data_IF_984131757821
#
_entry.id   IF_984131757821
#
_cell.length_a   1.000
_cell.length_b   1.000
_cell.length_c   1.000
_cell.angle_alpha   90.00
_cell.angle_beta   90.00
_cell.angle_gamma   90.00
#
_symmetry.space_group_name_H-M   'P 1'
#
loop_
_entity.id
_entity.type
_entity.pdbx_description
1 polymer ?
#
# COMPACT_ATOMS: atom_id res chain seq x y z
N UNK A 1 62.45 -39.71 -1.44
CA UNK A 1 62.82 -41.07 -1.49
C UNK A 1 63.32 -41.29 -0.29
N UNK A 2 62.91 -42.65 0.31
CA UNK A 2 62.15 -43.39 0.43
C UNK A 2 62.43 -44.40 1.88
N UNK A 3 60.95 -45.03 2.05
CA UNK A 3 60.95 -45.81 3.25
C UNK A 3 62.13 -46.39 3.76
N UNK A 4 61.88 -47.21 5.61
CA UNK A 4 61.68 -48.55 5.49
C UNK A 4 61.05 -48.89 7.35
N UNK A 5 59.88 -49.29 7.44
CA UNK A 5 60.03 -49.90 8.78
C UNK A 5 61.36 -50.75 9.76
N UNK A 6 61.65 -50.63 10.78
CA UNK A 6 61.12 -52.26 11.56
C UNK A 6 61.66 -51.93 13.16
N UNK A 7 60.74 -51.98 13.97
CA UNK A 7 60.73 -53.05 15.53
C UNK A 7 62.01 -54.10 15.77
N UNK A 8 62.31 -54.18 16.86
CA UNK A 8 62.08 -54.80 17.66
C UNK A 8 63.23 -54.82 18.95
N UNK A 9 62.81 -54.92 20.66
CA UNK A 9 63.56 -54.97 21.48
C UNK A 9 64.36 -56.13 21.58
N UNK A 10 65.40 -56.82 22.67
CA UNK A 10 64.88 -56.98 24.13
C UNK A 10 65.87 -56.47 25.16
N UNK A 11 65.44 -57.31 26.49
CA UNK A 11 65.24 -57.19 28.01
C UNK A 11 66.95 -57.22 28.48
N UNK A 12 67.51 -56.75 29.66
CA UNK A 12 67.35 -57.79 30.98
C UNK A 12 68.68 -57.35 31.72
N UNK A 13 68.37 -56.72 32.88
CA UNK A 13 68.56 -56.80 34.17
C UNK A 13 70.20 -57.36 34.73
N UNK A 14 70.75 -56.51 36.20
CA UNK A 14 71.39 -57.12 37.04
C UNK A 14 72.21 -56.29 37.88
N UNK A 15 71.45 -55.50 39.18
CA UNK A 15 72.01 -55.69 40.06
C UNK A 15 73.66 -55.58 41.16
N UNK A 16 73.96 -54.63 41.62
CA UNK A 16 74.91 -54.99 43.23
C UNK A 16 74.82 -53.76 43.97
N UNK A 17 74.67 -54.36 45.13
CA UNK A 17 74.89 -53.56 46.50
C UNK A 17 75.93 -53.12 46.85
N UNK A 18 76.87 -52.05 47.54
CA UNK A 18 77.08 -51.68 48.78
C UNK A 18 77.19 -50.68 49.33
N UNK A 19 76.87 -50.69 50.48
CA UNK A 19 77.09 -49.44 51.67
C UNK A 19 78.26 -48.57 51.84
N UNK A 20 78.55 -47.17 52.30
CA UNK A 20 79.45 -46.77 53.35
C UNK A 20 78.88 -45.76 53.96
N UNK A 21 79.33 -45.55 55.38
CA UNK A 21 78.80 -44.31 56.19
C UNK A 21 78.36 -42.95 55.64
N UNK A 22 77.67 -42.35 56.19
CA UNK A 22 77.58 -40.79 55.93
C UNK A 22 77.47 -39.95 57.75
N UNK A 23 78.17 -39.36 57.78
CA UNK A 23 78.73 -38.25 59.02
C UNK A 23 77.79 -37.60 59.46
N UNK A 24 77.02 -36.97 60.09
CA UNK A 24 76.18 -35.74 60.69
C UNK A 24 76.81 -34.63 60.12
N UNK A 25 75.83 -33.54 59.15
CA UNK A 25 75.42 -32.06 59.02
C UNK A 25 74.43 -32.51 58.89
N UNK A 26 73.67 -31.54 60.00
CA UNK A 26 72.47 -31.15 60.11
C UNK A 26 71.87 -30.64 58.61
N UNK A 27 71.11 -30.89 57.70
CA UNK A 27 70.31 -30.05 56.35
C UNK A 27 69.04 -29.93 57.11
N UNK A 28 68.22 -29.60 57.91
CA UNK A 28 67.41 -28.97 58.48
C UNK A 28 66.60 -28.06 57.14
N UNK A 29 65.97 -28.42 56.31
CA UNK A 29 65.55 -27.40 55.42
C UNK A 29 63.99 -27.44 56.12
N UNK A 30 63.49 -26.39 56.50
CA UNK A 30 62.87 -25.60 57.04
C UNK A 30 61.72 -25.47 55.79
N UNK A 31 60.95 -25.95 55.33
CA UNK A 31 59.69 -26.35 54.73
C UNK A 31 58.84 -24.68 55.09
N UNK A 32 58.91 -23.83 54.26
CA UNK A 32 58.22 -22.97 54.47
C UNK A 32 57.14 -22.60 54.31
N UNK A 33 55.71 -22.94 55.10
CA UNK A 33 54.65 -22.96 54.93
C UNK A 33 53.71 -21.60 54.27
N UNK A 34 53.96 -22.04 52.75
CA UNK A 34 53.18 -21.68 51.82
C UNK A 34 51.99 -20.62 52.40
N UNK A 35 51.69 -19.80 52.41
CA UNK A 35 50.74 -19.12 53.02
C UNK A 35 49.27 -19.34 52.47
N UNK A 36 48.72 -20.32 51.98
CA UNK A 36 47.68 -20.38 51.46
C UNK A 36 46.07 -19.43 51.38
N UNK A 37 45.88 -18.41 52.23
CA UNK A 37 45.41 -16.96 52.85
C UNK A 37 44.98 -16.55 51.70
N UNK A 38 45.91 -16.31 50.93
CA UNK A 38 45.44 -15.19 49.63
C UNK A 38 44.68 -16.12 48.47
N UNK A 39 45.10 -16.93 48.03
CA UNK A 39 44.31 -18.16 47.63
C UNK A 39 42.79 -18.41 47.95
N UNK A 40 42.93 -19.33 49.47
CA UNK A 40 41.59 -19.02 49.79
C UNK A 40 40.92 -18.09 49.82
N UNK A 41 41.07 -16.68 50.10
CA UNK A 41 40.52 -15.44 50.06
C UNK A 41 39.61 -14.99 48.47
N UNK A 42 40.54 -15.28 47.78
CA UNK A 42 40.69 -14.98 46.30
C UNK A 42 39.63 -15.57 45.83
N UNK A 43 39.94 -17.54 45.86
CA UNK A 43 38.92 -18.13 45.75
C UNK A 43 37.66 -17.92 46.29
N UNK A 44 37.44 -17.74 47.23
CA UNK A 44 35.68 -17.37 47.90
C UNK A 44 35.48 -16.33 47.54
N UNK A 45 36.05 -15.01 46.93
CA UNK A 45 35.31 -14.05 46.18
C UNK A 45 34.95 -14.34 44.77
N UNK A 46 35.93 -15.29 44.32
CA UNK A 46 35.21 -15.70 43.16
C UNK A 46 34.07 -16.97 43.15
N UNK A 47 33.87 -17.45 44.59
CA UNK A 47 32.27 -17.99 44.48
C UNK A 47 31.54 -17.21 44.66
N UNK A 48 31.42 -15.81 45.45
CA UNK A 48 30.45 -15.28 46.12
C UNK A 48 30.22 -14.23 44.69
N UNK A 49 31.41 -14.18 43.80
CA UNK A 49 30.84 -13.21 43.12
C UNK A 49 29.87 -14.24 42.11
N UNK A 50 30.50 -15.51 42.01
CA UNK A 50 29.76 -16.30 40.76
C UNK A 50 27.95 -16.97 41.14
N UNK A 51 27.70 -16.74 42.67
CA UNK A 51 27.02 -16.72 43.16
C UNK A 51 25.90 -15.21 42.88
N UNK A 52 26.37 -14.16 43.22
CA UNK A 52 25.99 -13.12 42.82
C UNK A 52 25.04 -12.98 41.42
N UNK A 53 26.10 -13.25 40.20
CA UNK A 53 25.89 -13.27 39.01
C UNK A 53 25.02 -14.37 38.39
N UNK A 54 24.79 -15.79 39.24
CA UNK A 54 23.67 -16.71 39.29
C UNK A 54 22.53 -16.26 39.85
N UNK A 55 22.22 -15.76 40.98
CA UNK A 55 21.29 -14.98 41.38
C UNK A 55 20.94 -13.84 40.74
N UNK A 56 22.00 -12.84 40.26
CA UNK A 56 21.33 -11.88 39.32
C UNK A 56 21.15 -12.25 37.60
N UNK A 57 21.46 -13.36 37.53
CA UNK A 57 20.66 -14.46 36.06
C UNK A 57 19.33 -14.73 36.36
N UNK A 58 19.26 -15.18 37.40
CA UNK A 58 17.55 -16.06 37.59
C UNK A 58 17.16 -14.97 38.30
N UNK A 59 17.30 -13.41 39.19
CA UNK A 59 16.39 -12.16 39.10
C UNK A 59 15.96 -11.98 37.83
N UNK A 60 16.72 -11.74 36.81
CA UNK A 60 16.70 -11.33 35.45
C UNK A 60 15.61 -12.02 34.60
N UNK A 61 15.80 -13.20 34.79
CA UNK A 61 15.38 -14.51 34.29
C UNK A 61 13.46 -14.26 34.53
N UNK A 62 13.56 -14.14 35.62
CA UNK A 62 12.22 -14.46 36.45
C UNK A 62 11.48 -12.92 36.24
N UNK A 63 12.12 -11.43 36.33
CA UNK A 63 11.49 -10.63 36.11
C UNK A 63 11.07 -10.17 34.55
N UNK A 64 11.86 -10.74 33.39
CA UNK A 64 11.78 -10.85 32.15
C UNK A 64 10.77 -12.15 31.45
N UNK A 65 10.40 -12.81 32.06
CA UNK A 65 9.93 -14.02 31.59
C UNK A 65 8.64 -14.46 31.88
N UNK A 66 8.03 -13.09 32.67
CA UNK A 66 5.83 -13.03 32.49
C UNK A 66 5.75 -12.30 31.67
N UNK A 67 5.21 -13.52 30.29
CA UNK A 67 3.99 -12.50 29.18
C UNK A 67 3.11 -11.87 30.65
N UNK A 68 2.86 -10.43 30.11
CA UNK A 68 1.28 -10.08 31.03
C UNK A 68 0.49 -10.88 31.07
N UNK A 69 -0.11 -10.77 32.03
CA UNK A 69 -1.43 -11.51 32.23
C UNK A 69 -3.19 -10.73 31.65
N UNK A 70 -3.60 -11.45 30.80
CA UNK A 70 -4.49 -10.75 29.74
C UNK A 70 -5.53 -10.34 30.76
N UNK A 71 -6.14 -9.15 30.89
CA UNK A 71 -7.72 -8.74 31.78
C UNK A 71 -8.59 -8.41 30.73
N UNK A 72 -9.61 -9.80 30.59
CA UNK A 72 -10.57 -9.66 29.85
C UNK A 72 -11.76 -8.34 30.00
N UNK A 73 -11.91 -7.31 31.06
CA UNK A 73 -12.34 -6.87 31.61
C UNK A 73 -12.03 -5.19 31.35
N UNK A 74 -11.07 -5.38 30.58
CA UNK A 74 -10.31 -3.96 30.67
C UNK A 74 -10.63 -3.54 28.65
N UNK A 75 -11.11 -2.86 28.29
CA UNK A 75 -11.20 -2.14 26.85
C UNK A 75 -9.85 -1.37 26.15
N UNK A 76 -9.95 -2.32 25.61
CA UNK A 76 -8.57 -1.99 24.32
C UNK A 76 -8.64 -0.72 23.95
N UNK A 77 -6.99 -0.16 23.50
CA UNK A 77 -7.15 1.63 22.99
C UNK A 77 -7.45 1.22 21.53
N UNK A 78 -7.81 2.71 20.66
CA UNK A 78 -8.19 2.95 19.62
C UNK A 78 -7.13 3.02 18.83
N UNK A 79 -7.72 2.98 17.65
CA UNK A 79 -7.08 3.39 16.15
C UNK A 79 -7.60 4.26 15.35
N UNK A 80 -8.01 5.04 16.29
CA UNK A 80 -8.96 6.05 15.55
C UNK A 80 -8.18 7.48 14.23
N UNK A 81 -7.04 7.49 14.83
CA UNK A 81 -6.16 8.68 14.08
C UNK A 81 -5.29 7.99 12.86
N UNK A 82 -5.76 6.33 12.86
CA UNK A 82 -4.49 5.61 11.91
C UNK A 82 -5.31 5.34 10.22
N UNK A 83 -4.81 5.78 9.17
CA UNK A 83 -4.99 6.18 7.84
C UNK A 83 -5.72 4.53 7.40
N UNK A 84 -6.54 3.88 6.90
CA UNK A 84 -6.66 3.07 6.44
C UNK A 84 -6.43 2.39 4.39
N UNK A 85 -5.57 3.78 4.08
CA UNK A 85 -4.52 3.39 3.05
C UNK A 85 -3.57 4.31 2.89
N UNK A 86 -2.25 3.87 2.67
CA UNK A 86 -1.08 5.06 2.79
C UNK A 86 0.21 4.14 1.54
N UNK A 87 0.67 5.41 0.87
CA UNK A 87 2.04 4.85 -0.16
C UNK A 87 3.45 5.18 0.49
N UNK A 88 3.57 5.28 1.74
CA UNK A 88 4.74 5.74 2.48
C UNK A 88 5.46 4.15 2.55
N UNK A 89 6.44 4.33 2.98
CA UNK A 89 7.69 3.14 3.74
C UNK A 89 7.06 2.22 4.59
N UNK A 90 6.73 3.40 5.69
CA UNK A 90 5.92 3.11 7.09
C UNK A 90 4.19 3.26 7.35
N UNK A 91 4.02 2.43 8.05
CA UNK A 91 2.46 2.48 8.61
C UNK A 91 2.85 3.31 9.82
N UNK A 92 1.66 4.37 10.16
CA UNK A 92 1.80 4.89 11.08
C UNK A 92 0.51 5.08 12.06
N UNK A 93 0.70 4.05 13.26
CA UNK A 93 -0.64 3.21 14.00
C UNK A 93 -0.87 4.23 15.17
N UNK A 94 -1.65 5.24 14.90
CA UNK A 94 -1.97 6.36 15.91
C UNK A 94 -3.40 6.43 16.61
N UNK A 95 -3.65 6.71 18.25
CA UNK A 95 -5.04 6.34 18.43
C UNK A 95 -5.18 7.31 19.82
N UNK A 96 -6.04 6.49 20.43
CA UNK A 96 -6.35 6.93 21.86
C UNK A 96 -5.60 5.81 23.15
N UNK A 97 -5.42 5.99 24.01
CA UNK A 97 -5.08 5.17 24.99
C UNK A 97 -4.68 5.42 26.19
N UNK A 98 -5.66 6.64 27.10
CA UNK A 98 -5.60 7.41 27.96
C UNK A 98 -5.50 6.35 29.95
N UNK A 99 -5.82 4.99 29.51
CA UNK A 99 -5.66 4.80 31.00
C UNK A 99 -4.46 3.68 30.78
N UNK A 100 -3.83 3.58 29.57
CA UNK A 100 -2.51 3.14 29.21
C UNK A 100 -1.10 3.36 30.02
N UNK A 101 -0.09 2.71 30.24
CA UNK A 101 1.07 3.15 30.31
C UNK A 101 1.73 3.14 28.88
N UNK A 102 1.50 1.94 28.02
CA UNK A 102 2.09 1.80 27.04
C UNK A 102 0.76 0.24 25.84
N UNK A 103 1.28 0.51 24.18
CA UNK A 103 0.48 0.01 23.47
C UNK A 103 1.16 -1.26 22.90
N UNK A 104 0.89 -2.05 23.32
CA UNK A 104 1.45 -3.02 22.18
C UNK A 104 0.79 -2.98 20.95
N UNK A 105 1.73 -3.20 19.71
CA UNK A 105 0.75 -2.88 18.84
C UNK A 105 1.44 -4.73 17.62
N UNK A 106 0.46 -4.69 16.98
CA UNK A 106 -0.05 -6.35 16.39
C UNK A 106 0.35 -5.69 14.82
N UNK A 107 0.70 -6.54 14.19
CA UNK A 107 0.66 -6.66 12.66
C UNK A 107 0.59 -8.15 12.46
N UNK A 108 -0.55 -8.26 11.51
CA UNK A 108 -1.03 -9.61 11.20
C UNK A 108 -0.69 -11.05 12.08
N UNK A 109 -1.41 -10.15 13.42
CA UNK A 109 -1.17 -11.03 14.80
C UNK A 109 -0.19 -11.53 15.56
N UNK A 110 0.78 -11.19 14.58
CA UNK A 110 2.66 -11.07 15.29
C UNK A 110 2.65 -9.55 16.40
N UNK A 111 3.17 -9.37 17.17
CA UNK A 111 3.50 -8.21 18.18
C UNK A 111 4.82 -7.72 17.22
N UNK A 112 4.36 -7.11 16.54
CA UNK A 112 5.46 -6.10 16.06
C UNK A 112 6.37 -5.03 16.94
N UNK A 113 5.67 -4.18 17.88
CA UNK A 113 6.36 -3.70 18.91
C UNK A 113 5.54 -2.94 20.33
N UNK A 114 6.08 -1.65 20.87
CA UNK A 114 5.73 -1.72 21.70
C UNK A 114 5.82 0.35 21.82
N UNK A 115 4.57 0.98 22.15
CA UNK A 115 5.00 2.84 22.17
C UNK A 115 4.84 2.94 23.50
N UNK A 116 5.27 3.53 23.86
CA UNK A 116 4.72 4.67 25.03
C UNK A 116 3.91 5.78 25.38
N UNK A 117 2.22 5.65 25.97
CA UNK A 117 1.14 6.43 25.36
C UNK A 117 1.86 8.10 26.30
N UNK A 118 1.70 9.20 25.48
CA UNK A 118 1.69 10.33 25.90
C UNK A 118 0.86 10.54 26.98
N UNK A 119 1.53 12.39 27.27
CA UNK A 119 0.78 12.86 28.82
C UNK A 119 -0.78 12.98 28.43
N UNK A 120 -0.99 13.36 27.22
CA UNK A 120 -2.39 13.29 26.64
C UNK A 120 -3.35 12.55 25.84
N UNK A 121 -2.49 10.95 26.52
CA UNK A 121 -3.52 9.98 26.35
C UNK A 121 -3.28 9.28 24.89
N UNK A 122 -2.83 10.14 24.29
CA UNK A 122 -2.22 9.26 22.51
C UNK A 122 -0.98 8.95 22.37
N UNK A 123 -0.74 8.04 21.64
CA UNK A 123 0.18 7.47 20.99
C UNK A 123 0.48 7.57 19.63
N UNK A 124 1.78 7.22 18.78
CA UNK A 124 2.15 7.30 17.85
C UNK A 124 3.41 6.19 17.52
N UNK A 125 2.84 5.09 16.50
CA UNK A 125 4.29 4.09 16.55
C UNK A 125 4.38 4.14 14.54
N UNK A 126 5.27 3.75 14.56
CA UNK A 126 6.17 4.00 13.01
C UNK A 126 6.33 2.32 12.90
N UNK A 127 5.76 1.64 11.33
CA UNK A 127 6.61 0.30 11.52
C UNK A 127 6.93 0.73 9.62
N UNK A 128 7.83 0.10 9.33
CA UNK A 128 8.32 0.05 8.15
C UNK A 128 8.20 -1.10 7.59
N UNK A 129 7.74 -1.21 6.38
CA UNK A 129 6.53 -1.88 5.72
C UNK A 129 7.27 -2.18 4.17
N UNK A 130 8.02 -3.42 4.37
CA UNK A 130 8.86 -3.36 2.43
C UNK A 130 7.99 -3.75 1.29
N UNK A 131 6.84 -4.38 1.57
CA UNK A 131 5.71 -4.76 0.72
C UNK A 131 4.48 -4.56 0.22
N UNK A 132 3.86 -4.18 -0.89
CA UNK A 132 2.43 -3.61 -0.90
C UNK A 132 1.65 -4.63 -0.40
N UNK A 133 0.62 -4.53 -0.33
CA UNK A 133 -0.59 -5.61 0.34
C UNK A 133 -1.55 -4.67 1.43
N UNK A 134 -1.98 -5.71 1.63
CA UNK A 134 -3.30 -5.53 2.68
C UNK A 134 -2.68 -6.01 4.57
N UNK A 135 -2.50 -5.33 5.39
CA UNK A 135 -2.04 -5.55 6.84
C UNK A 135 -3.46 -5.29 7.91
N UNK A 136 -3.37 -6.53 8.67
CA UNK A 136 -4.40 -6.38 9.79
C UNK A 136 -3.25 -5.86 11.22
N UNK A 137 -3.99 -4.27 11.47
CA UNK A 137 -3.79 -4.21 12.66
C UNK A 137 -4.94 -4.59 13.80
N UNK A 138 -3.80 -4.78 14.79
CA UNK A 138 -4.74 -4.78 16.51
C UNK A 138 -3.41 -4.10 16.90
N UNK A 139 -4.18 -3.56 18.16
CA UNK A 139 -3.73 -3.03 19.69
C UNK A 139 -3.93 -3.40 20.72
N UNK A 140 -3.07 -3.31 21.94
CA UNK A 140 -3.59 -4.06 22.89
C UNK A 140 -2.82 -2.88 24.48
N UNK A 141 -3.58 -2.40 25.02
CA UNK A 141 -2.81 -1.72 26.09
C UNK A 141 -2.27 -2.32 27.16
N UNK A 142 -0.89 -1.96 27.45
CA UNK A 142 -0.35 -2.46 28.86
C UNK A 142 -0.18 -1.71 29.94
N UNK A 143 -0.64 -1.90 31.43
CA UNK A 143 -0.75 -1.10 32.28
C UNK A 143 0.02 -2.03 33.60
N UNK A 144 0.24 -0.89 34.64
CA UNK A 144 0.85 -1.68 35.86
C UNK A 144 2.25 -1.43 36.18
N UNK A 145 2.03 -1.28 37.13
CA UNK A 145 4.42 -1.37 37.63
C UNK A 145 4.72 -2.76 38.61
N UNK A 146 4.20 -3.30 39.15
CA UNK A 146 4.15 -4.45 39.54
C UNK A 146 3.82 -6.03 39.08
N UNK A 147 2.33 -5.54 38.60
CA UNK A 147 1.92 -6.77 37.93
C UNK A 147 1.44 -5.89 36.31
N UNK A 148 2.13 -6.64 35.32
CA UNK A 148 1.77 -5.95 34.41
C UNK A 148 0.76 -6.61 33.74
N UNK A 149 -0.28 -6.30 33.73
CA UNK A 149 -1.54 -6.88 32.56
C UNK A 149 -1.79 -5.71 31.48
N UNK A 150 -2.29 -6.71 30.41
CA UNK A 150 -2.50 -6.52 28.92
C UNK A 150 -4.31 -6.28 28.89
N UNK A 151 -4.78 -5.76 28.37
CA UNK A 151 -5.82 -5.77 27.54
C UNK A 151 -6.00 -6.81 26.59
N UNK A 152 -7.45 -7.06 25.93
CA UNK A 152 -7.85 -8.11 24.94
C UNK A 152 -6.82 -7.22 23.55
N UNK A 153 -7.20 -7.63 22.50
CA UNK A 153 -6.85 -6.84 21.02
C UNK A 153 -7.96 -6.48 20.91
N UNK A 154 -7.40 -4.96 20.19
CA UNK A 154 -8.64 -4.08 19.60
C UNK A 154 -9.53 -5.06 18.60
N UNK A 155 -10.79 -4.37 18.31
CA UNK A 155 -11.47 -4.62 16.85
C UNK A 155 -9.74 -4.55 15.76
N UNK A 156 -10.11 -5.42 14.78
CA UNK A 156 -8.94 -5.44 13.58
C UNK A 156 -9.22 -3.97 12.74
N UNK A 157 -7.95 -3.40 12.49
CA UNK A 157 -8.30 -2.15 11.14
C UNK A 157 -7.10 -2.76 10.08
N UNK A 158 -8.17 -3.00 8.75
CA UNK A 158 -7.12 -3.43 7.72
C UNK A 158 -6.49 -2.05 6.97
N UNK A 159 -5.45 -1.80 7.06
CA UNK A 159 -4.90 -0.78 6.48
C UNK A 159 -4.00 -1.80 5.21
N UNK A 160 -4.21 -0.79 3.89
CA UNK A 160 -3.31 -0.88 2.63
C UNK A 160 -2.33 -0.34 2.13
N UNK A 161 -1.40 -0.32 2.09
CA UNK A 161 -0.37 -0.09 1.53
C UNK A 161 -0.10 -0.24 0.53
N UNK A 162 -0.15 1.04 -0.47
CA UNK A 162 -0.22 0.87 -2.15
C UNK A 162 1.09 1.88 -2.55
N UNK A 163 1.75 1.60 -3.57
CA UNK A 163 2.62 2.81 -3.64
C UNK A 163 2.64 2.89 -5.56
N UNK A 164 1.93 2.11 -5.88
CA UNK A 164 1.35 2.05 -7.37
C UNK A 164 0.50 3.46 -7.34
N UNK A 165 0.45 4.04 -8.21
CA UNK A 165 0.13 5.06 -9.24
C UNK A 165 -1.13 4.97 -9.91
N UNK A 166 -2.07 5.50 -9.91
CA UNK A 166 -3.44 5.11 -10.29
C UNK A 166 -3.17 5.35 -11.97
N UNK A 167 -4.28 4.79 -12.31
CA UNK A 167 -3.62 4.51 -14.40
C UNK A 167 -4.56 5.53 -14.66
N UNK A 168 -4.98 6.65 -15.63
CA UNK A 168 -5.69 7.15 -16.47
C UNK A 168 -5.65 6.81 -18.08
N UNK A 169 -6.55 5.91 -18.31
CA UNK A 169 -6.77 5.10 -19.91
C UNK A 169 -7.38 5.96 -20.94
N UNK A 170 -8.45 6.74 -20.67
CA UNK A 170 -9.20 7.20 -21.62
C UNK A 170 -9.71 8.62 -20.81
N UNK A 171 -9.74 9.37 -21.79
CA UNK A 171 -10.20 10.69 -21.85
C UNK A 171 -11.01 11.24 -23.09
N UNK A 172 -12.55 11.60 -22.79
CA UNK A 172 -13.02 12.18 -23.91
C UNK A 172 -13.66 13.76 -23.55
N UNK A 173 -13.53 14.59 -24.56
CA UNK A 173 -13.61 15.91 -24.76
C UNK A 173 -14.35 16.21 -25.81
N UNK A 174 -15.19 17.16 -25.87
CA UNK A 174 -15.51 18.11 -27.53
C UNK A 174 -14.22 19.18 -27.65
N UNK A 175 -13.72 19.11 -28.71
CA UNK A 175 -12.28 19.99 -29.01
C UNK A 175 -12.53 21.76 -29.46
N UNK A 176 -13.95 21.69 -29.49
CA UNK A 176 -14.53 22.97 -29.63
C UNK A 176 -15.82 23.04 -28.98
N UNK A 177 -16.16 23.96 -28.64
CA UNK A 177 -17.75 24.05 -28.10
C UNK A 177 -18.44 25.83 -28.22
N UNK A 178 -19.53 25.70 -28.40
CA UNK A 178 -20.11 26.96 -28.14
C UNK A 178 -20.64 27.83 -27.14
N UNK A 179 -20.64 26.53 -25.79
CA UNK A 179 -21.70 27.12 -24.65
C UNK A 179 -20.44 27.50 -23.79
N UNK A 180 -20.90 28.51 -22.46
CA UNK A 180 -19.75 28.70 -21.41
C UNK A 180 -19.35 27.71 -21.10
N UNK A 181 -19.90 26.39 -20.72
CA UNK A 181 -19.57 25.69 -20.08
C UNK A 181 -19.48 24.18 -20.76
N UNK A 182 -18.07 23.25 -20.17
CA UNK A 182 -18.18 21.93 -21.12
C UNK A 182 -18.01 20.51 -20.57
N UNK A 183 -17.95 19.36 -20.47
CA UNK A 183 -17.89 17.85 -19.99
C UNK A 183 -16.95 17.29 -20.16
N UNK A 184 -16.13 16.93 -19.48
CA UNK A 184 -15.08 15.62 -19.40
C UNK A 184 -15.57 14.29 -19.54
N UNK A 185 -15.38 13.32 -20.02
CA UNK A 185 -15.59 11.62 -19.50
C UNK A 185 -14.15 11.03 -19.54
N UNK A 186 -14.33 9.66 -18.76
CA UNK A 186 -13.30 9.18 -19.18
C UNK A 186 -13.56 7.79 -18.44
N UNK A 187 -12.02 7.30 -18.77
CA UNK A 187 -11.61 5.90 -17.45
C UNK A 187 -10.59 6.53 -17.08
N UNK A 188 -10.63 5.84 -15.84
CA UNK A 188 -9.25 5.71 -14.43
C UNK A 188 -9.41 4.73 -13.91
N UNK A 189 -8.56 4.70 -12.78
CA UNK A 189 -8.54 3.52 -11.55
C UNK A 189 -9.92 3.57 -10.70
N UNK A 190 -10.78 2.65 -10.70
CA UNK A 190 -11.75 2.73 -9.49
C UNK A 190 -11.71 3.12 -8.10
N UNK A 191 -12.61 4.00 -8.53
CA UNK A 191 -12.27 4.86 -6.56
C UNK A 191 -11.16 5.73 -6.87
N UNK A 192 -10.45 6.20 -7.58
CA UNK A 192 -9.71 7.24 -7.57
C UNK A 192 -10.19 8.52 -8.04
N UNK A 193 -9.66 9.67 -7.30
CA UNK A 193 -10.21 11.04 -7.42
C UNK A 193 -9.38 11.60 -8.34
N UNK A 194 -10.20 11.84 -9.57
CA UNK A 194 -10.19 12.98 -10.71
C UNK A 194 -9.98 14.34 -10.66
N UNK A 195 -8.69 14.60 -10.75
CA UNK A 195 -8.50 16.61 -10.67
C UNK A 195 -8.00 17.01 -12.17
N UNK A 196 -9.21 17.93 -12.53
CA UNK A 196 -8.52 18.83 -13.62
C UNK A 196 -8.62 19.96 -13.22
N UNK A 197 -7.20 20.21 -13.39
CA UNK A 197 -6.75 22.13 -13.46
C UNK A 197 -6.51 22.91 -14.70
N UNK A 198 -7.05 24.60 -14.42
CA UNK A 198 -6.72 25.12 -15.29
C UNK A 198 -6.27 26.29 -14.50
N UNK A 199 -4.86 26.58 -14.41
CA UNK A 199 -4.68 27.81 -13.18
C UNK A 199 -4.71 27.94 -11.85
N UNK A 200 -6.03 28.53 -11.54
CA UNK A 200 -6.47 28.32 -10.02
C UNK A 200 -7.99 27.59 -10.25
N UNK A 201 -8.73 27.41 -11.46
CA UNK A 201 -9.73 26.18 -11.50
C UNK A 201 -9.72 24.95 -11.10
N UNK A 202 -10.40 24.44 -10.54
CA UNK A 202 -10.24 22.89 -9.92
C UNK A 202 -11.45 22.51 -9.88
N UNK A 203 -11.57 21.22 -10.90
CA UNK A 203 -12.54 20.41 -10.64
C UNK A 203 -12.35 18.59 -10.24
N UNK A 204 -13.19 18.60 -9.43
CA UNK A 204 -12.99 16.92 -8.66
C UNK A 204 -14.17 16.04 -9.26
N UNK A 205 -13.76 15.04 -9.61
CA UNK A 205 -14.76 13.99 -9.44
C UNK A 205 -14.25 12.55 -9.00
N UNK A 206 -14.78 11.55 -7.88
CA UNK A 206 -14.41 9.84 -8.00
C UNK A 206 -14.94 8.87 -9.13
N UNK A 207 -13.92 8.80 -9.98
CA UNK A 207 -14.21 7.28 -10.49
C UNK A 207 -15.36 6.17 -10.53
N UNK A 208 -16.53 5.98 -10.29
CA UNK A 208 -16.79 4.82 -10.17
C UNK A 208 -16.27 3.46 -9.95
N UNK A 209 -17.14 2.53 -9.65
CA UNK A 209 -16.64 1.23 -9.32
C UNK A 209 -16.28 0.48 -10.14
N UNK A 210 -16.66 0.99 -11.80
CA UNK A 210 -15.86 0.53 -13.29
C UNK A 210 -14.85 1.34 -14.09
N UNK A 211 -14.64 2.14 -13.05
CA UNK A 211 -13.61 3.44 -13.35
C UNK A 211 -13.85 4.63 -14.40
N UNK A 212 -15.44 4.67 -14.70
CA UNK A 212 -15.79 5.48 -15.35
C UNK A 212 -15.92 6.66 -14.16
N UNK A 213 -15.79 7.86 -15.15
CA UNK A 213 -15.80 9.84 -14.56
C UNK A 213 -16.60 10.36 -15.59
N UNK A 214 -16.74 11.30 -15.01
CA UNK A 214 -17.69 12.24 -15.69
C UNK A 214 -17.73 13.65 -14.07
N UNK A 215 -16.94 14.71 -15.06
CA UNK A 215 -16.90 16.29 -15.03
C UNK A 215 -17.80 16.46 -16.06
N UNK A 216 -18.79 17.26 -15.02
CA UNK A 216 -19.56 18.24 -15.69
C UNK A 216 -19.84 19.87 -15.23
N UNK A 217 -20.30 20.64 -16.45
CA UNK A 217 -20.31 22.17 -15.72
C UNK A 217 -18.84 23.12 -15.50
N UNK A 218 -18.02 22.54 -16.23
CA UNK A 218 -16.38 23.10 -16.51
C UNK A 218 -16.23 24.63 -16.97
N UNK A 219 -16.07 25.72 -16.86
CA UNK A 219 -16.51 26.50 -17.41
C UNK A 219 -15.25 27.19 -17.98
N UNK A 220 -15.61 28.11 -19.24
CA UNK A 220 -14.96 28.55 -20.38
C UNK A 220 -15.24 30.05 -20.03
N UNK A 221 -14.36 30.87 -19.52
CA UNK A 221 -14.04 32.47 -19.32
C UNK A 221 -13.60 32.56 -20.23
N UNK A 222 -12.49 31.84 -21.08
CA UNK A 222 -12.29 33.11 -22.13
C UNK A 222 -12.27 32.04 -23.52
N UNK A 223 -12.63 33.48 -24.08
CA UNK A 223 -12.59 32.61 -25.83
C UNK A 223 -11.57 32.85 -26.52
N UNK A 224 -11.27 31.23 -27.20
CA UNK A 224 -10.24 30.95 -27.93
C UNK A 224 -9.78 29.17 -26.94
N UNK A 225 -8.42 29.47 -26.94
CA UNK A 225 -8.01 27.61 -27.06
C UNK A 225 -8.16 27.71 -25.13
N UNK A 226 -8.77 27.09 -24.77
CA UNK A 226 -8.63 26.76 -22.86
C UNK A 226 -7.72 25.41 -22.53
N UNK A 227 -6.83 25.27 -21.87
CA UNK A 227 -6.18 24.30 -21.75
C UNK A 227 -5.72 23.40 -20.36
N UNK A 228 -6.17 22.24 -19.85
CA UNK A 228 -6.34 21.88 -18.51
C UNK A 228 -5.54 20.81 -18.22
N UNK A 229 -4.83 20.65 -16.97
CA UNK A 229 -4.20 19.04 -16.97
C UNK A 229 -5.08 18.00 -16.01
N UNK A 230 -4.98 17.28 -16.12
CA UNK A 230 -5.61 16.09 -15.37
C UNK A 230 -4.87 15.58 -14.09
N UNK A 231 -5.18 15.23 -13.26
CA UNK A 231 -4.38 14.79 -12.36
C UNK A 231 -5.11 13.04 -11.63
N UNK A 232 -4.70 12.08 -11.40
CA UNK A 232 -5.35 10.57 -11.18
C UNK A 232 -4.76 10.60 -9.38
N UNK A 233 -5.53 10.65 -8.35
CA UNK A 233 -5.24 10.54 -6.70
C UNK A 233 -5.87 9.45 -6.47
N UNK A 234 -5.22 8.24 -5.85
CA UNK A 234 -5.92 7.22 -5.10
C UNK A 234 -6.06 7.15 -3.58
N UNK A 235 -6.95 6.39 -3.18
CA UNK A 235 -6.89 6.14 -1.91
C UNK A 235 -5.74 6.39 -0.73
N UNK A 236 -4.25 5.76 -1.40
CA UNK A 236 -3.15 5.63 -0.70
C UNK A 236 -2.30 7.14 -0.61
N UNK A 237 -2.83 7.97 -1.62
CA UNK A 237 -2.07 9.02 -2.14
C UNK A 237 -1.39 9.43 -3.07
N UNK A 238 -1.03 8.28 -4.14
CA UNK A 238 -0.06 8.26 -5.06
C UNK A 238 -1.35 8.81 -5.91
N UNK A 239 -0.19 10.10 -6.80
CA UNK A 239 -0.54 10.42 -7.90
C UNK A 239 -0.10 10.00 -9.15
N UNK A 240 -1.08 10.36 -10.39
CA UNK A 240 -0.58 10.46 -11.81
C UNK A 240 -0.92 11.66 -12.76
N UNK A 241 0.23 12.40 -13.12
CA UNK A 241 -0.35 13.02 -14.23
C UNK A 241 -0.98 12.22 -15.99
N UNK A 242 -1.91 12.35 -16.33
CA UNK A 242 -2.61 12.42 -17.40
C UNK A 242 -1.51 13.29 -18.22
N UNK A 243 -0.81 12.43 -19.41
CA UNK A 243 0.38 12.32 -20.35
C UNK A 243 0.04 13.72 -21.38
N UNK A 244 -1.41 13.95 -21.46
CA UNK A 244 -2.08 14.54 -22.88
C UNK A 244 -2.84 15.83 -22.43
N UNK A 245 -2.84 16.81 -22.49
CA UNK A 245 -3.41 18.03 -22.07
C UNK A 245 -4.81 18.00 -22.89
N UNK A 246 -6.03 18.51 -22.20
CA UNK A 246 -7.35 18.71 -22.54
C UNK A 246 -7.14 20.06 -22.90
N UNK A 247 -7.54 20.39 -24.29
CA UNK A 247 -7.44 21.34 -24.99
C UNK A 247 -8.52 21.65 -25.48
N UNK A 248 -9.02 22.53 -25.20
CA UNK A 248 -11.36 22.83 -25.94
C UNK A 248 -11.09 24.40 -25.81
N UNK A 249 -11.79 24.32 -27.58
CA UNK A 249 -11.36 25.68 -28.21
C UNK A 249 -12.82 26.27 -27.86
N UNK A 250 -12.99 27.67 -26.81
CA UNK A 250 -14.04 28.21 -27.01
C UNK A 250 -14.63 29.35 -28.03
N UNK A 251 -16.03 29.32 -28.62
CA UNK A 251 -15.93 30.14 -29.46
C UNK A 251 -17.33 30.61 -29.58
N UNK A 252 -18.15 31.60 -29.25
CA UNK A 252 -19.39 31.61 -29.06
C UNK A 252 -20.49 31.14 -30.17
N UNK A 253 -19.67 31.55 -31.59
CA UNK A 253 -19.95 31.19 -33.50
C UNK A 253 -20.29 29.80 -32.96
N UNK A 254 -19.28 29.08 -32.07
CA UNK A 254 -19.58 27.48 -32.44
C UNK A 254 -21.05 26.57 -32.07
N UNK A 255 -21.56 26.06 -33.57
CA UNK A 255 -22.83 24.81 -33.50
C UNK A 255 -22.35 24.14 -32.53
N UNK A 256 -21.34 23.58 -31.44
CA UNK A 256 -21.09 22.30 -30.95
C UNK A 256 -21.84 23.10 -29.59
N UNK A 257 -22.88 22.07 -28.75
CA UNK A 257 -23.15 22.32 -27.54
C UNK A 257 -22.14 21.61 -26.67
N UNK A 258 -21.58 22.30 -25.75
CA UNK A 258 -20.89 21.14 -24.88
C UNK A 258 -20.95 20.63 -23.50
N UNK A 259 -22.47 20.27 -23.70
CA UNK A 259 -23.08 19.04 -23.15
C UNK A 259 -22.77 17.80 -23.44
N UNK A 260 -22.22 17.32 -22.36
CA UNK A 260 -21.72 15.86 -22.08
C UNK A 260 -22.67 14.79 -23.32
N UNK A 261 -22.18 14.22 -24.21
CA UNK A 261 -22.85 12.82 -24.61
C UNK A 261 -22.28 11.96 -23.96
N UNK A 262 -23.64 11.34 -23.28
CA UNK A 262 -23.45 10.71 -21.97
C UNK A 262 -23.69 9.10 -22.57
N UNK A 263 -23.56 8.78 -24.07
CA UNK A 263 -24.00 7.61 -25.07
C UNK A 263 -22.76 7.00 -25.84
N UNK A 264 -22.31 5.60 -25.37
CA UNK A 264 -21.54 5.37 -26.00
C UNK A 264 -21.89 5.15 -27.70
N UNK A 265 -22.98 4.86 -28.37
CA UNK A 265 -23.30 4.42 -29.35
C UNK A 265 -23.65 5.82 -30.44
N UNK A 266 -23.51 7.02 -30.24
CA UNK A 266 -23.57 8.17 -31.29
C UNK A 266 -21.98 8.79 -31.62
N UNK A 267 -22.11 8.07 -32.64
CA UNK A 267 -20.70 9.38 -33.47
C UNK A 267 -20.86 10.74 -33.06
N UNK A 268 -20.11 11.32 -32.63
CA UNK A 268 -19.83 13.16 -32.34
C UNK A 268 -19.88 12.91 -34.10
N UNK A 269 -20.77 13.96 -34.30
CA UNK A 269 -21.06 14.43 -35.76
C UNK A 269 -19.65 15.50 -36.09
N UNK A 270 -18.51 14.98 -36.19
CA UNK A 270 -17.77 15.95 -36.94
C UNK A 270 -17.65 15.29 -38.64
N UNK A 271 -18.59 16.55 -39.31
CA UNK A 271 -18.49 16.14 -40.84
C UNK A 271 -18.87 15.59 -42.07
N UNK A 272 -20.28 14.42 -41.41
CA UNK A 272 -21.01 13.64 -41.41
C UNK A 272 -22.51 14.26 -42.49
N UNK A 273 -22.79 15.25 -42.15
CA UNK A 273 -23.88 16.04 -42.64
C UNK A 273 -24.24 16.58 -44.03
N UNK A 274 -22.06 16.55 -44.67
CA UNK A 274 -22.18 17.84 -45.50
C UNK A 274 -21.73 16.66 -46.62
N UNK A 275 -21.60 15.21 -46.14
CA UNK A 275 -21.19 14.11 -47.20
C UNK A 275 -22.65 13.52 -47.10
N UNK A 276 -24.05 13.25 -46.29
CA UNK A 276 -25.08 13.14 -46.15
C UNK A 276 -25.70 14.46 -47.31
N UNK A 277 -25.92 15.39 -46.83
CA UNK A 277 -26.60 16.47 -47.96
C UNK A 277 -25.66 16.22 -49.23
N UNK A 278 -25.06 16.00 -49.68
CA UNK A 278 -24.06 16.05 -51.00
C UNK A 278 -24.90 14.37 -52.00
N UNK A 279 -25.14 13.30 -50.81
CA UNK A 279 -25.94 11.99 -51.71
C UNK A 279 -27.56 12.73 -51.77
N UNK A 280 -28.10 13.49 -51.16
CA UNK A 280 -29.11 13.77 -50.92
C UNK A 280 -29.76 14.87 -52.51
N UNK A 281 -28.43 15.76 -52.62
CA UNK A 281 -28.26 17.05 -53.61
C UNK A 281 -27.80 16.06 -54.97
N UNK A 282 -26.85 14.56 -54.83
CA UNK A 282 -26.89 13.84 -56.21
C UNK A 282 -28.08 14.09 -56.75
N UNK A 283 -27.96 13.93 -58.31
CA UNK A 283 -29.23 14.34 -59.05
C UNK A 283 -29.50 13.05 -59.61
N UNK A 284 -28.96 11.69 -59.30
CA UNK A 284 -28.94 10.35 -59.43
C UNK A 284 -30.12 10.03 -58.55
N UNK A 285 -30.54 10.74 -57.12
CA UNK A 285 -31.18 9.99 -56.50
C UNK A 285 -32.54 10.74 -56.41
N UNK A 286 -32.49 11.78 -57.19
CA UNK A 286 -33.99 12.61 -57.78
C UNK A 286 -34.76 11.72 -58.50
N UNK A 287 -33.75 11.21 -59.43
CA UNK A 287 -34.27 10.55 -60.84
C UNK A 287 -34.28 9.15 -60.60
N UNK A 288 -34.06 8.48 -59.72
CA UNK A 288 -34.75 7.28 -59.10
C UNK A 288 -35.63 7.36 -58.52
N UNK A 289 -36.00 8.34 -57.67
CA UNK A 289 -37.34 8.45 -56.85
C UNK A 289 -38.67 9.18 -57.88
N UNK A 290 -37.97 10.06 -58.92
CA UNK A 290 -38.87 10.04 -60.06
C UNK A 290 -39.37 8.61 -60.91
N UNK A 291 -38.43 7.91 -61.07
CA UNK A 291 -38.67 6.81 -62.02
C UNK A 291 -39.53 5.25 -61.24
N UNK A 292 -39.61 5.86 -59.89
CA UNK A 292 -40.38 4.86 -59.30
C UNK A 292 -42.08 5.56 -58.91
N UNK A 293 -41.99 7.00 -59.15
CA UNK A 293 -42.74 7.87 -58.69
C UNK A 293 -43.89 7.47 -60.47
N UNK A 294 -42.90 7.29 -61.33
CA UNK A 294 -43.91 7.23 -62.74
C UNK A 294 -44.11 5.93 -62.76
N UNK A 295 -43.65 4.89 -62.10
CA UNK A 295 -43.87 3.00 -62.82
C UNK A 295 -45.83 3.03 -61.34
N UNK A 296 -45.37 3.66 -60.13
CA UNK A 296 -46.58 3.76 -59.16
C UNK A 296 -47.78 4.50 -59.80
N UNK A 297 -47.31 5.32 -61.05
CA UNK A 297 -48.65 6.67 -61.56
C UNK A 297 -48.96 5.29 -62.52
N UNK A 298 -48.11 4.86 -63.47
CA UNK A 298 -48.74 3.71 -64.39
C UNK A 298 -49.25 2.64 -63.70
N UNK A 299 -48.91 2.27 -62.94
CA UNK A 299 -49.48 0.76 -62.50
C UNK A 299 -50.94 1.80 -61.71
N UNK A 300 -50.83 2.51 -61.20
CA UNK A 300 -52.55 2.73 -60.64
C UNK A 300 -53.18 2.80 -61.23
N UNK A 301 -52.63 4.01 -62.96
CA UNK A 301 -53.67 3.69 -63.96
C UNK A 301 -54.07 2.72 -65.17
N UNK A 302 -52.88 2.05 -64.83
CA UNK A 302 -53.51 0.69 -65.73
C UNK A 302 -54.52 -0.12 -65.15
N UNK A 303 -54.62 -0.16 -63.23
CA UNK A 303 -55.74 -0.89 -62.77
C UNK A 303 -57.06 -0.04 -62.64
N UNK A 304 -57.06 1.44 -62.97
CA UNK A 304 -58.31 1.91 -63.58
C UNK A 304 -58.88 1.57 -64.73
N UNK A 305 -57.98 1.65 -65.66
CA UNK A 305 -58.58 1.35 -67.09
C UNK A 305 -59.34 0.19 -67.25
N UNK A 306 -58.70 -0.95 -66.27
CA UNK A 306 -58.99 -2.32 -66.50
C UNK A 306 -60.03 -2.85 -65.87
N UNK A 307 -60.50 -1.96 -64.77
CA UNK A 307 -61.76 -2.38 -63.95
C UNK A 307 -62.90 -1.58 -64.41
N UNK A 308 -62.59 -0.66 -65.47
CA UNK A 308 -63.81 0.12 -66.36
C UNK A 308 -64.26 -0.79 -67.66
N UNK A 309 -63.53 -1.69 -68.12
CA UNK A 309 -64.10 -2.55 -69.12
C UNK A 309 -64.28 -3.90 -68.68
N UNK A 310 -64.67 -4.41 -67.32
CA UNK A 310 -65.41 -5.10 -66.22
C UNK A 310 -66.96 -4.49 -66.40
N UNK A 311 -67.18 -3.38 -66.63
CA UNK A 311 -68.47 -2.94 -65.73
C UNK A 311 -68.93 -2.33 -67.48
N UNK A 312 -68.97 -2.87 -68.45
CA UNK A 312 -70.05 -2.60 -69.58
C UNK A 312 -70.24 -3.74 -70.45
#
# INVERSE_FOLDING_TARGET
>A
MAKKKRKNSPKTTAQKDKRSKDSMVSKVEIREKRDNTLSKSVGTIFIVLGLLLIGYGIFSFVKNGKNPEIDEALTPPTMSDTLKATNGEEIVVKGDAVDYKRVIVYLDDEEVGKVKVGRDGKYEFNKEIKDEGKYILAVAGEKGFFKKVTTPKSDPLIVSVDRTAPEITKVNYAGEVGTDTFAISGEAEAGSTIILKRGTDVYEVVADENGKFVIKDIALNDDGVNVYSIVAKDEAGNTKEFSEKVSVIYSQDSSVNGNAVIDTDLPVAAGELDLALSILRDQKVMMVLGIVALIAFVTSSGVVIVKRKRLA
#
